data_IF_212580084251
#
_entry.id   IF_212580084251
#
_cell.length_a   1.000
_cell.length_b   1.000
_cell.length_c   1.000
_cell.angle_alpha   90.00
_cell.angle_beta   90.00
_cell.angle_gamma   90.00
#
_symmetry.space_group_name_H-M   'P 1'
#
loop_
_entity.id
_entity.type
_entity.pdbx_description
1 polymer ?
#
# COMPACT_ATOMS: atom_id res chain seq x y z
N UNK A 1 -2.08 0.74 -11.35
CA UNK A 1 -2.04 2.11 -11.86
C UNK A 1 -2.95 4.01 -11.42
N UNK A 2 -3.84 3.42 -10.94
CA UNK A 2 -4.68 4.64 -10.02
C UNK A 2 -3.83 4.77 -9.09
N UNK A 3 -3.39 4.29 -8.27
CA UNK A 3 -2.61 5.26 -7.20
C UNK A 3 -0.99 5.71 -7.70
N UNK A 4 -0.45 5.10 -8.38
CA UNK A 4 0.90 5.69 -9.47
C UNK A 4 0.94 6.72 -9.81
N UNK A 5 -0.14 7.37 -10.69
CA UNK A 5 -0.14 8.08 -10.82
C UNK A 5 -1.01 9.72 -10.83
N UNK A 6 -0.50 9.57 -9.24
CA UNK A 6 -1.14 10.91 -8.33
C UNK A 6 0.21 11.93 -8.49
N UNK A 7 0.02 13.03 -8.36
CA UNK A 7 1.10 13.69 -8.19
C UNK A 7 2.23 13.54 -6.89
N UNK A 8 1.59 13.73 -5.64
CA UNK A 8 1.50 13.32 -4.83
C UNK A 8 2.64 11.74 -4.28
N UNK A 9 2.40 10.78 -4.86
CA UNK A 9 2.69 9.70 -4.76
C UNK A 9 4.12 9.50 -5.68
N UNK A 10 5.27 9.10 -4.76
CA UNK A 10 6.76 8.80 -5.42
C UNK A 10 6.20 7.05 -6.09
N UNK A 11 6.23 6.49 -5.38
CA UNK A 11 6.21 4.93 -5.61
C UNK A 11 5.16 4.04 -5.49
N UNK A 12 4.60 3.15 -5.71
CA UNK A 12 3.11 2.57 -5.54
C UNK A 12 3.54 0.32 -5.26
N UNK A 13 3.22 0.28 -4.57
CA UNK A 13 3.81 -1.21 -4.25
C UNK A 13 2.53 -1.69 -3.72
N UNK A 14 1.37 -2.92 -4.44
CA UNK A 14 0.21 -3.34 -4.20
C UNK A 14 1.01 -4.86 -3.51
N UNK A 15 0.41 -5.70 -2.29
CA UNK A 15 0.88 -7.19 -2.19
C UNK A 15 -0.75 -7.38 -2.01
N UNK A 16 -1.14 -8.99 -1.69
CA UNK A 16 -1.92 -9.82 -0.79
C UNK A 16 -1.67 -10.11 0.38
N UNK A 17 -2.61 -9.26 1.55
CA UNK A 17 -2.69 -9.82 3.24
C UNK A 17 -3.42 -10.66 3.67
N UNK A 18 -3.63 -11.67 4.03
CA UNK A 18 -4.63 -11.93 4.90
C UNK A 18 -5.44 -11.47 6.05
N UNK A 19 -6.35 -10.99 5.89
CA UNK A 19 -6.97 -10.39 7.00
C UNK A 19 -7.32 -10.98 8.30
N UNK A 20 -8.25 -10.73 9.30
CA UNK A 20 -8.70 -11.37 10.56
C UNK A 20 -9.40 -12.58 10.30
N UNK A 21 -9.72 -12.87 8.98
CA UNK A 21 -10.82 -14.13 8.99
C UNK A 21 -10.06 -14.94 7.84
N UNK A 22 -8.50 -15.18 7.59
CA UNK A 22 -7.74 -15.51 7.10
C UNK A 22 -7.90 -14.99 5.29
N UNK A 23 -8.64 -14.15 4.77
CA UNK A 23 -8.73 -14.08 3.88
C UNK A 23 -8.21 -12.79 3.09
N UNK A 24 -7.31 -13.21 1.41
CA UNK A 24 -6.87 -12.19 0.78
C UNK A 24 -7.10 -10.95 0.65
N UNK A 25 -6.79 -10.08 1.42
CA UNK A 25 -6.84 -8.47 0.93
C UNK A 25 -6.05 -7.76 0.12
N UNK A 26 -6.04 -7.00 -0.89
CA UNK A 26 -5.22 -6.38 -1.64
C UNK A 26 -4.81 -4.90 0.00
N UNK A 27 -3.49 -4.85 0.19
CA UNK A 27 -2.58 -3.85 0.85
C UNK A 27 -2.05 -3.12 -0.23
N UNK A 28 -2.23 -1.71 -0.49
CA UNK A 28 -1.28 -0.82 -0.98
C UNK A 28 -0.40 0.00 0.05
N UNK A 29 1.01 -0.32 -0.55
CA UNK A 29 2.09 0.84 0.10
C UNK A 29 2.70 1.79 -1.21
N UNK A 30 2.48 3.47 -0.45
CA UNK A 30 2.75 4.41 -1.23
C UNK A 30 4.06 5.12 -0.73
N UNK A 31 4.70 5.36 -1.40
CA UNK A 31 6.14 6.45 -0.66
C UNK A 31 5.36 7.50 -1.18
N UNK A 32 6.16 9.28 -0.53
CA UNK A 32 5.68 10.49 -0.99
C UNK A 32 6.96 10.70 -1.72
N UNK A 33 6.17 11.91 -2.74
CA UNK A 33 7.11 12.72 -3.31
C UNK A 33 7.66 14.07 -2.33
N UNK A 34 6.56 14.22 -1.24
CA UNK A 34 6.62 15.06 -0.03
C UNK A 34 5.73 14.82 1.11
N UNK A 35 4.38 15.49 1.26
CA UNK A 35 3.82 14.93 2.84
C UNK A 35 2.94 13.42 2.33
N UNK A 36 3.65 12.80 3.50
CA UNK A 36 3.05 11.52 3.69
C UNK A 36 1.44 11.56 3.13
N UNK A 37 0.76 12.19 4.52
CA UNK A 37 0.09 12.35 4.76
C UNK A 37 -1.27 12.58 3.58
N UNK A 38 -0.61 13.56 2.44
CA UNK A 38 -1.16 13.73 1.47
C UNK A 38 -1.49 12.88 0.01
N UNK A 39 -0.08 12.03 0.14
CA UNK A 39 0.43 11.03 -0.55
C UNK A 39 -0.47 9.55 -0.30
N UNK A 40 -0.66 9.32 0.63
CA UNK A 40 -1.89 8.62 1.59
C UNK A 40 -3.10 8.24 1.02
N UNK A 41 -3.55 10.25 0.90
CA UNK A 41 -5.02 10.23 0.72
C UNK A 41 -5.38 10.29 -0.63
N UNK A 42 -4.36 11.00 -1.26
CA UNK A 42 -4.61 10.95 -2.59
C UNK A 42 -4.90 9.63 -3.44
N UNK A 43 -3.88 8.49 -2.77
CA UNK A 43 -3.72 7.15 -3.19
C UNK A 43 -5.14 6.01 -2.88
N UNK A 44 -5.53 6.95 -1.65
CA UNK A 44 -6.86 6.30 -1.73
C UNK A 44 -7.77 6.54 -2.33
N UNK A 45 -7.85 7.95 -2.44
CA UNK A 45 -8.94 8.89 -3.21
C UNK A 45 -9.32 7.96 -4.41
N UNK A 46 -7.73 7.87 -5.52
CA UNK A 46 -8.04 7.06 -6.66
C UNK A 46 -8.40 6.32 -7.17
N UNK A 47 -7.63 5.39 -5.41
CA UNK A 47 -8.58 3.89 -6.00
C UNK A 47 -9.38 3.75 -5.84
N UNK A 48 -10.85 4.79 -4.93
CA UNK A 48 -12.30 4.98 -4.67
C UNK A 48 -12.58 5.16 -5.97
N UNK A 49 -12.03 6.30 -6.51
CA UNK A 49 -12.59 6.79 -8.15
C UNK A 49 -12.54 6.04 -9.28
N UNK A 50 -11.12 5.56 -9.43
CA UNK A 50 -10.89 4.72 -10.70
C UNK A 50 -11.24 3.00 -10.54
N UNK A 51 -11.44 2.28 -9.84
CA UNK A 51 -11.23 1.12 -9.00
C UNK A 51 -12.40 0.73 -9.00
N UNK A 52 -13.38 -0.54 -9.61
CA UNK A 52 -14.64 -1.20 -9.08
C UNK A 52 -13.70 -1.42 -7.29
N UNK A 53 -15.65 -1.98 -6.78
CA UNK A 53 -15.10 -2.13 -5.25
C UNK A 53 -14.55 -3.13 -5.04
N UNK A 54 -14.50 -4.40 -5.76
CA UNK A 54 -13.58 -5.27 -5.06
C UNK A 54 -11.91 -5.46 -5.76
N UNK A 55 -11.46 -4.44 -6.54
CA UNK A 55 -10.07 -3.94 -6.75
C UNK A 55 -9.94 -2.80 -5.84
N UNK A 56 -10.08 -2.37 -4.66
CA UNK A 56 -9.97 -1.95 -4.09
C UNK A 56 -8.94 -2.24 -2.82
N UNK A 57 -7.51 -1.25 -2.21
CA UNK A 57 -7.19 -1.92 -1.21
C UNK A 57 -8.23 -1.72 0.00
N UNK A 58 -7.78 -3.24 0.81
CA UNK A 58 -8.40 -3.09 2.41
C UNK A 58 -7.73 -2.05 3.38
N UNK A 59 -6.31 -2.30 2.66
CA UNK A 59 -5.38 -1.22 3.73
C UNK A 59 -4.85 -0.07 2.58
N UNK A 60 -4.41 1.26 2.95
CA UNK A 60 -3.67 1.84 1.97
C UNK A 60 -2.11 2.50 3.05
N UNK A 61 -1.08 2.09 2.88
CA UNK A 61 -0.14 2.92 3.99
C UNK A 61 0.87 3.21 3.40
N UNK A 62 1.25 4.52 4.05
CA UNK A 62 2.36 5.36 3.58
C UNK A 62 3.39 4.87 3.99
N UNK A 63 4.90 4.38 3.43
CA UNK A 63 6.03 4.02 4.34
C UNK A 63 7.31 5.34 3.89
N UNK A 64 8.26 5.08 4.69
CA UNK A 64 9.37 6.53 4.30
C UNK A 64 10.04 5.42 2.28
N UNK A 65 10.21 4.37 2.20
CA UNK A 65 10.92 3.95 1.05
C UNK A 65 9.89 2.26 0.76
N UNK A 66 10.12 2.21 -0.12
CA UNK A 66 9.95 0.43 -0.73
C UNK A 66 10.91 -0.46 -0.35
N UNK A 67 10.66 -1.49 0.21
CA UNK A 67 11.85 -1.92 0.79
C UNK A 67 12.47 -3.52 -0.67
N UNK A 68 13.58 -3.22 -0.64
CA UNK A 68 13.98 -3.76 -2.14
C UNK A 68 15.31 -4.81 -2.04
N UNK A 69 15.37 -5.44 -2.71
CA UNK A 69 16.67 -6.10 -3.24
C UNK A 69 18.26 -5.09 -3.27
N UNK A 70 19.39 -5.75 -3.51
CA UNK A 70 20.00 -5.05 -4.00
C UNK A 70 20.40 -5.06 -5.45
N UNK A 71 19.34 -5.45 -5.99
CA UNK A 71 19.19 -5.58 -8.05
C UNK A 71 18.31 -4.48 -7.82
N UNK A 72 17.61 -3.89 -6.74
CA UNK A 72 16.09 -3.01 -6.70
C UNK A 72 15.02 -3.30 -7.24
N UNK A 73 14.74 -4.80 -6.85
CA UNK A 73 13.56 -5.68 -6.75
C UNK A 73 12.52 -5.58 -5.59
N UNK A 74 11.47 -4.74 -5.36
CA UNK A 74 10.53 -4.68 -4.40
C UNK A 74 10.67 -6.12 -3.53
N UNK A 75 10.93 -5.97 -2.45
CA UNK A 75 10.75 -6.94 -1.49
C UNK A 75 9.17 -7.41 -0.62
N UNK A 76 8.08 -7.92 -1.60
CA UNK A 76 6.74 -8.01 -1.33
C UNK A 76 6.50 -8.76 -0.37
N UNK A 77 6.95 -9.60 0.25
CA UNK A 77 7.30 -10.15 1.64
C UNK A 77 7.80 -9.25 3.10
N UNK A 78 7.86 -8.67 2.55
CA UNK A 78 8.46 -7.50 3.89
C UNK A 78 7.45 -6.37 4.01
N UNK A 79 6.70 -6.40 2.85
CA UNK A 79 5.58 -5.32 2.75
C UNK A 79 4.29 -5.73 3.83
N UNK A 80 4.50 -7.31 3.29
CA UNK A 80 3.38 -8.30 4.00
C UNK A 80 3.45 -8.43 5.47
N UNK A 81 4.89 -8.77 6.33
CA UNK A 81 5.13 -8.40 7.53
C UNK A 81 5.08 -7.31 8.22
N UNK A 82 5.41 -5.63 7.31
CA UNK A 82 4.61 -4.62 7.81
C UNK A 82 3.56 -4.40 8.19
N UNK A 83 2.31 -4.62 7.49
CA UNK A 83 1.33 -4.87 7.65
C UNK A 83 0.82 -6.16 8.73
N UNK A 84 1.18 -7.31 8.76
CA UNK A 84 0.92 -8.15 10.01
C UNK A 84 1.49 -7.66 10.78
N UNK A 85 2.36 -7.21 11.32
CA UNK A 85 3.00 -6.41 12.96
C UNK A 85 2.21 -5.55 13.12
N UNK A 86 1.67 -4.64 12.00
CA UNK A 86 0.73 -3.37 12.57
C UNK A 86 -0.53 -4.02 13.20
N UNK A 87 -1.17 -5.18 12.43
CA UNK A 87 -2.60 -5.73 12.11
C UNK A 87 -2.42 -6.22 13.86
N UNK A 88 -1.37 -6.95 14.29
CA UNK A 88 -1.08 -7.93 15.75
C UNK A 88 -0.79 -7.09 16.83
N UNK A 89 -0.29 -5.49 16.31
CA UNK A 89 -0.19 -4.69 17.33
C UNK A 89 -1.83 -3.88 17.97
N UNK A 90 -2.77 -3.42 16.96
CA UNK A 90 -4.20 -3.44 16.98
C UNK A 90 -5.49 -4.11 17.61
N UNK A 91 -4.67 -5.52 17.68
CA UNK A 91 -5.15 -6.24 18.69
C UNK A 91 -5.09 -6.81 20.18
#
# INVERSE_FOLDING_TARGET
>A
AAAALEPAVGEAACVLVPDADGLDRLALFVTARGDAAEALRAAARACELRLPRHKRPRWVRAVAELPRTATGKVQRYKLREILQRELARKD
#
